data_IF_850147234044
#
_entry.id   IF_850147234044
#
_cell.length_a   1.000
_cell.length_b   1.000
_cell.length_c   1.000
_cell.angle_alpha   90.00
_cell.angle_beta   90.00
_cell.angle_gamma   90.00
#
_symmetry.space_group_name_H-M   'P 1'
#
loop_
_entity.id
_entity.type
_entity.pdbx_description
1 polymer ?
#
# COMPACT_ATOMS: atom_id res chain seq x y z
N UNK A 1 -8.20 -18.98 -10.53
CA UNK A 1 -7.49 -18.63 -8.91
C UNK A 1 -8.63 -17.79 -8.12
N UNK A 2 -8.46 -17.20 -7.11
CA UNK A 2 -9.70 -16.50 -6.45
C UNK A 2 -9.52 -15.05 -7.08
N UNK A 3 -10.50 -14.45 -7.73
CA UNK A 3 -10.66 -13.37 -8.21
C UNK A 3 -9.75 -12.75 -9.01
N UNK A 4 -9.44 -13.72 -10.08
CA UNK A 4 -9.35 -13.98 -11.03
C UNK A 4 -10.14 -13.31 -12.62
N UNK A 5 -10.16 -13.10 -13.34
CA UNK A 5 -10.61 -13.27 -14.89
C UNK A 5 -10.09 -14.76 -15.26
N UNK A 6 -11.21 -15.34 -16.02
CA UNK A 6 -10.82 -16.61 -16.56
C UNK A 6 -11.10 -16.39 -17.92
N UNK A 7 -10.67 -17.18 -18.99
CA UNK A 7 -10.92 -17.06 -20.56
C UNK A 7 -11.26 -18.90 -20.53
N UNK A 8 -12.25 -18.77 -20.70
CA UNK A 8 -13.13 -20.00 -21.20
C UNK A 8 -13.12 -19.93 -22.78
N UNK A 9 -13.02 -21.30 -23.23
CA UNK A 9 -13.67 -21.29 -24.42
C UNK A 9 -14.81 -22.65 -24.57
N UNK A 10 -15.92 -22.22 -25.28
CA UNK A 10 -17.14 -23.16 -25.10
C UNK A 10 -17.65 -23.62 -26.16
N UNK A 11 -17.90 -24.94 -26.64
CA UNK A 11 -18.44 -25.32 -28.13
C UNK A 11 -19.71 -25.94 -27.76
N UNK A 12 -20.38 -25.70 -28.93
CA UNK A 12 -21.34 -26.98 -29.05
C UNK A 12 -20.99 -27.71 -30.20
N UNK A 13 -21.14 -28.82 -29.63
CA UNK A 13 -20.57 -30.25 -31.02
C UNK A 13 -21.54 -31.35 -31.37
N UNK A 14 -22.91 -30.87 -31.11
CA UNK A 14 -23.96 -31.54 -31.63
C UNK A 14 -24.09 -31.14 -32.80
N UNK A 15 -24.71 -32.68 -33.52
CA UNK A 15 -25.27 -32.67 -34.91
C UNK A 15 -26.08 -32.02 -35.05
N UNK A 16 -27.16 -32.37 -34.16
CA UNK A 16 -28.58 -32.09 -34.99
C UNK A 16 -29.54 -30.51 -34.58
N UNK A 17 -28.84 -30.42 -33.05
CA UNK A 17 -29.33 -29.19 -32.32
C UNK A 17 -28.42 -28.07 -31.62
N UNK A 18 -29.11 -26.96 -32.31
CA UNK A 18 -28.39 -25.72 -31.63
C UNK A 18 -28.25 -25.39 -30.07
N UNK A 19 -27.25 -25.00 -29.81
CA UNK A 19 -27.64 -24.85 -27.95
C UNK A 19 -26.67 -23.50 -27.14
N UNK A 20 -27.60 -22.48 -26.46
CA UNK A 20 -27.45 -21.50 -25.63
C UNK A 20 -26.57 -21.81 -24.19
N UNK A 21 -25.03 -21.62 -24.57
CA UNK A 21 -24.14 -21.78 -23.79
C UNK A 21 -22.93 -20.60 -22.87
N UNK A 22 -23.09 -20.22 -21.99
CA UNK A 22 -21.97 -19.85 -21.31
C UNK A 22 -21.62 -20.07 -19.84
N UNK A 23 -20.47 -18.97 -19.36
CA UNK A 23 -20.25 -19.07 -18.28
C UNK A 23 -20.23 -17.54 -17.70
N UNK A 24 -20.73 -18.11 -16.18
CA UNK A 24 -20.91 -16.46 -15.40
C UNK A 24 -20.09 -16.77 -13.91
N UNK A 25 -20.37 -15.51 -12.98
CA UNK A 25 -19.39 -15.80 -11.52
C UNK A 25 -20.44 -16.81 -10.59
N UNK A 26 -19.64 -17.18 -10.02
CA UNK A 26 -20.91 -18.27 -9.06
C UNK A 26 -21.86 -17.31 -8.21
N UNK A 27 -22.88 -18.10 -8.67
CA UNK A 27 -24.14 -17.17 -7.60
C UNK A 27 -24.88 -16.30 -8.58
N UNK A 28 -24.42 -15.66 -9.57
CA UNK A 28 -24.85 -14.74 -10.39
C UNK A 28 -26.06 -14.94 -10.96
N UNK A 29 -27.19 -14.13 -11.08
CA UNK A 29 -28.15 -14.01 -11.83
C UNK A 29 -28.28 -13.83 -13.56
N UNK A 30 -26.91 -13.06 -13.76
CA UNK A 30 -26.66 -12.26 -15.56
C UNK A 30 -26.98 -13.66 -16.41
N UNK A 31 -27.86 -13.23 -17.18
CA UNK A 31 -28.03 -14.09 -18.43
C UNK A 31 -27.13 -14.20 -19.50
N UNK A 32 -26.15 -14.92 -19.47
CA UNK A 32 -24.82 -14.56 -20.54
C UNK A 32 -24.79 -15.78 -21.27
N UNK A 33 -25.45 -16.28 -22.34
CA UNK A 33 -25.09 -17.25 -22.93
C UNK A 33 -24.56 -16.54 -24.35
N UNK A 34 -24.13 -17.56 -25.28
CA UNK A 34 -23.98 -17.73 -26.69
C UNK A 34 -24.62 -18.93 -27.01
N UNK A 35 -25.63 -18.10 -28.47
CA UNK A 35 -26.20 -19.25 -29.33
C UNK A 35 -25.03 -19.91 -30.16
N UNK A 36 -25.02 -20.86 -29.83
CA UNK A 36 -23.68 -22.00 -30.84
C UNK A 36 -24.32 -22.94 -31.84
N UNK A 37 -24.39 -22.94 -32.70
CA UNK A 37 -24.97 -23.78 -34.06
C UNK A 37 -24.51 -25.12 -33.64
N UNK A 38 -25.65 -26.40 -34.26
CA UNK A 38 -24.91 -27.74 -34.81
C UNK A 38 -23.89 -27.86 -35.75
N UNK A 39 -23.28 -28.36 -35.46
CA UNK A 39 -22.13 -29.28 -36.41
C UNK A 39 -22.40 -30.12 -37.36
N UNK A 40 -23.04 -30.14 -38.19
CA UNK A 40 -23.95 -32.06 -39.11
C UNK A 40 -22.76 -32.21 -39.93
N UNK A 41 -21.19 -32.38 -39.38
CA UNK A 41 -20.06 -33.07 -40.45
C UNK A 41 -19.22 -33.14 -39.06
N UNK A 42 -19.39 -32.91 -38.19
CA UNK A 42 -18.11 -32.94 -37.03
C UNK A 42 -17.33 -31.41 -36.98
N UNK A 43 -16.44 -31.82 -35.48
CA UNK A 43 -15.80 -30.23 -34.93
C UNK A 43 -16.63 -30.14 -33.89
N UNK A 44 -16.91 -28.43 -33.54
CA UNK A 44 -17.76 -27.80 -32.83
C UNK A 44 -17.73 -26.18 -33.52
N UNK A 45 -19.36 -25.40 -32.98
CA UNK A 45 -19.03 -24.11 -32.96
C UNK A 45 -18.60 -23.68 -31.47
N UNK A 46 -17.69 -22.58 -31.56
CA UNK A 46 -16.82 -22.54 -30.94
C UNK A 46 -17.12 -20.80 -30.06
N UNK A 47 -17.09 -20.18 -28.89
CA UNK A 47 -17.73 -18.99 -28.51
C UNK A 47 -16.13 -19.21 -27.36
N UNK A 48 -15.93 -17.46 -27.26
CA UNK A 48 -14.84 -17.33 -26.03
C UNK A 48 -16.25 -16.41 -25.22
N UNK A 49 -15.29 -16.86 -23.96
CA UNK A 49 -16.43 -15.74 -23.08
C UNK A 49 -14.99 -15.66 -21.67
N UNK A 50 -14.89 -14.50 -21.49
CA UNK A 50 -14.30 -13.86 -19.72
C UNK A 50 -15.46 -14.02 -18.94
N UNK A 51 -14.53 -14.52 -17.46
CA UNK A 51 -15.54 -14.89 -15.92
C UNK A 51 -14.99 -14.17 -15.15
N UNK A 52 -15.51 -13.01 -14.14
CA UNK A 52 -14.72 -13.22 -12.81
C UNK A 52 -14.56 -14.57 -12.05
N UNK A 53 -13.73 -15.13 -11.17
CA UNK A 53 -14.34 -16.50 -10.59
C UNK A 53 -14.04 -15.64 -9.07
N UNK A 54 -15.23 -16.12 -8.29
CA UNK A 54 -15.31 -15.51 -6.74
C UNK A 54 -14.03 -16.04 -6.18
N UNK A 55 -14.18 -15.48 -4.87
CA UNK A 55 -12.76 -15.91 -3.77
C UNK A 55 -12.64 -17.21 -3.43
N UNK A 56 -13.16 -18.19 -4.26
CA UNK A 56 -13.35 -19.20 -3.69
C UNK A 56 -12.49 -20.02 -5.05
N UNK A 57 -12.40 -19.22 -6.29
CA UNK A 57 -12.02 -19.69 -7.71
C UNK A 57 -12.99 -20.49 -7.90
N UNK A 58 -14.83 -20.19 -8.12
CA UNK A 58 -15.14 -20.44 -8.66
C UNK A 58 -16.22 -19.41 -9.39
N UNK A 59 -16.54 -20.58 -10.72
CA UNK A 59 -17.60 -19.93 -11.74
C UNK A 59 -18.75 -21.32 -12.55
N UNK A 60 -19.48 -20.82 -12.98
CA UNK A 60 -20.63 -21.35 -13.36
C UNK A 60 -20.58 -21.66 -14.79
N UNK A 61 -20.94 -22.64 -15.44
CA UNK A 61 -21.04 -23.37 -16.70
C UNK A 61 -22.19 -22.95 -17.24
N UNK A 62 -23.34 -22.75 -18.11
CA UNK A 62 -24.57 -22.83 -18.43
C UNK A 62 -24.60 -23.65 -19.49
N UNK A 63 -26.02 -24.05 -20.13
CA UNK A 63 -26.00 -24.92 -21.57
C UNK A 63 -27.67 -24.79 -21.11
N UNK A 64 -28.67 -25.12 -21.98
CA UNK A 64 -30.00 -24.73 -22.23
C UNK A 64 -30.66 -26.08 -22.25
N UNK A 65 -29.55 -26.95 -22.96
CA UNK A 65 -29.80 -28.89 -22.90
C UNK A 65 -28.71 -28.84 -22.29
N UNK A 66 -28.38 -29.62 -21.56
CA UNK A 66 -27.34 -30.66 -20.47
C UNK A 66 -26.95 -32.09 -21.97
N UNK A 67 -28.01 -32.80 -21.96
CA UNK A 67 -27.74 -33.46 -22.94
C UNK A 67 -26.75 -33.21 -23.86
N UNK A 68 -26.60 -32.20 -24.51
CA UNK A 68 -26.01 -32.71 -25.83
C UNK A 68 -24.11 -32.27 -25.62
N UNK A 69 -23.79 -32.98 -26.71
CA UNK A 69 -22.10 -32.77 -27.05
C UNK A 69 -21.68 -31.31 -26.86
N UNK A 70 -20.92 -31.29 -25.86
CA UNK A 70 -20.76 -29.57 -25.80
C UNK A 70 -19.10 -29.87 -25.03
N UNK A 71 -18.50 -28.73 -25.22
CA UNK A 71 -17.04 -28.59 -24.53
C UNK A 71 -16.82 -27.49 -24.09
N UNK A 72 -16.36 -27.67 -22.76
CA UNK A 72 -15.53 -26.43 -21.86
C UNK A 72 -13.95 -26.94 -22.04
N UNK A 73 -13.24 -25.64 -21.95
CA UNK A 73 -11.90 -25.47 -21.69
C UNK A 73 -11.64 -23.92 -20.98
N UNK A 74 -10.59 -24.09 -19.93
CA UNK A 74 -10.21 -22.95 -19.58
C UNK A 74 -8.74 -22.84 -19.84
N UNK A 75 -8.79 -21.26 -20.87
CA UNK A 75 -7.13 -21.64 -21.88
C UNK A 75 -6.46 -20.66 -21.05
N UNK A 76 -6.75 -20.02 -20.04
CA UNK A 76 -6.34 -18.83 -19.48
C UNK A 76 -7.03 -18.15 -18.35
N UNK A 77 -5.63 -17.20 -17.41
CA UNK A 77 -6.83 -16.22 -16.17
C UNK A 77 -5.23 -15.11 -16.61
N UNK A 78 -6.26 -14.10 -16.01
CA UNK A 78 -5.29 -12.67 -15.11
C UNK A 78 -5.90 -12.23 -14.34
N UNK A 79 -4.81 -12.22 -12.82
CA UNK A 79 -5.06 -11.77 -11.70
C UNK A 79 -4.78 -10.47 -11.46
N UNK A 80 -5.75 -9.92 -10.12
CA UNK A 80 -5.42 -8.13 -10.25
C UNK A 80 -3.51 -8.37 -9.46
N UNK A 81 -3.37 -7.09 -9.97
CA UNK A 81 -1.72 -6.77 -9.65
C UNK A 81 -2.16 -5.81 -8.40
N UNK A 82 -1.32 -6.03 -7.71
CA UNK A 82 -1.33 -4.95 -6.60
C UNK A 82 0.15 -4.05 -6.29
N UNK A 83 -0.36 -2.55 -7.32
CA UNK A 83 0.94 -2.23 -7.10
C UNK A 83 1.63 -1.18 -5.56
N UNK A 84 2.53 -1.26 -4.82
CA UNK A 84 3.40 -0.53 -4.24
C UNK A 84 3.75 0.78 -4.40
N UNK A 85 3.24 1.62 -4.38
CA UNK A 85 4.17 3.08 -4.06
C UNK A 85 4.53 3.67 -2.84
N UNK A 86 5.26 5.22 -2.92
CA UNK A 86 5.38 5.64 -2.35
C UNK A 86 4.17 6.44 -2.07
N UNK A 87 3.43 7.23 -1.59
CA UNK A 87 2.38 7.84 -1.35
C UNK A 87 2.80 9.17 -2.26
N UNK A 88 1.71 9.64 -2.92
CA UNK A 88 1.96 11.19 -3.86
C UNK A 88 2.47 12.37 -3.28
N UNK A 89 2.61 12.62 -2.30
CA UNK A 89 2.86 13.79 -1.39
C UNK A 89 4.33 13.31 -1.00
N UNK A 90 5.04 12.03 -1.42
CA UNK A 90 6.56 11.93 -0.73
C UNK A 90 6.39 10.90 0.44
N UNK A 91 7.59 10.39 0.74
CA UNK A 91 7.91 9.78 2.01
C UNK A 91 7.67 10.68 3.13
N UNK A 92 7.58 10.60 4.08
CA UNK A 92 7.38 10.81 5.27
C UNK A 92 9.16 11.55 6.00
N UNK A 93 8.74 12.84 6.83
CA UNK A 93 10.06 13.32 6.99
C UNK A 93 10.39 12.41 8.71
N UNK A 94 11.39 13.64 9.58
CA UNK A 94 12.04 12.88 10.37
C UNK A 94 10.75 12.99 11.27
N UNK A 95 10.19 12.34 12.21
CA UNK A 95 8.95 12.61 13.15
C UNK A 95 9.62 12.52 14.78
N UNK A 96 10.91 12.36 14.53
CA UNK A 96 11.47 12.50 15.99
C UNK A 96 12.05 13.84 16.31
N UNK A 97 11.53 14.74 17.02
CA UNK A 97 11.52 16.35 17.22
C UNK A 97 12.49 16.53 18.49
N UNK A 98 13.23 15.74 18.90
CA UNK A 98 14.24 16.35 20.53
C UNK A 98 13.21 16.35 21.54
N UNK A 99 12.51 16.07 21.40
CA UNK A 99 11.18 16.22 22.65
C UNK A 99 10.79 15.12 23.75
N UNK A 100 11.83 14.28 23.43
CA UNK A 100 11.76 12.90 24.50
C UNK A 100 10.66 11.88 24.49
N UNK A 101 9.62 11.84 23.26
CA UNK A 101 8.81 11.27 23.22
C UNK A 101 7.84 12.09 22.29
N UNK A 102 6.97 11.30 21.16
CA UNK A 102 6.33 11.66 20.73
C UNK A 102 4.68 10.90 20.79
N UNK A 103 3.69 11.51 20.44
CA UNK A 103 2.31 10.75 19.88
C UNK A 103 1.69 11.41 18.48
N UNK A 104 1.10 10.15 17.96
CA UNK A 104 0.39 10.12 16.80
C UNK A 104 1.90 10.39 15.65
N UNK A 105 3.08 10.03 15.66
CA UNK A 105 4.07 10.20 15.01
C UNK A 105 4.06 9.57 13.57
N UNK A 106 3.94 10.45 12.76
CA UNK A 106 3.85 9.76 11.20
C UNK A 106 4.74 9.08 11.09
N UNK A 107 4.99 8.12 10.83
CA UNK A 107 6.23 7.34 10.18
C UNK A 107 6.82 6.69 9.10
N UNK A 108 5.44 6.37 8.07
CA UNK A 108 5.59 5.86 6.95
C UNK A 108 4.49 6.16 5.91
N UNK A 109 4.52 6.64 4.82
CA UNK A 109 3.56 6.99 3.93
C UNK A 109 3.16 6.48 2.83
N UNK A 110 2.41 5.77 2.39
CA UNK A 110 2.78 4.39 0.99
C UNK A 110 0.89 4.25 0.55
N UNK A 111 1.34 4.17 -1.08
CA UNK A 111 -0.59 3.48 -1.53
C UNK A 111 0.07 2.28 -2.06
N UNK A 112 -1.63 1.31 -2.09
CA UNK A 112 -1.63 0.46 -2.38
C UNK A 112 -2.39 0.44 -3.82
N UNK A 113 -2.35 0.34 -4.71
CA UNK A 113 -3.46 0.54 -6.30
C UNK A 113 -3.47 -0.65 -6.83
N UNK A 114 -4.78 -1.86 -6.05
CA UNK A 114 -5.21 -2.90 -6.94
C UNK A 114 -5.64 -2.70 -8.04
N UNK A 115 -5.59 -1.58 -9.29
CA UNK A 115 -5.64 -1.44 -10.62
C UNK A 115 -7.51 -1.18 -10.95
N UNK A 116 -8.02 -2.40 -11.58
CA UNK A 116 -9.70 -2.38 -11.55
C UNK A 116 -10.06 -3.38 -10.57
N UNK A 117 -9.20 -4.13 -9.54
CA UNK A 117 -9.57 -5.55 -8.92
C UNK A 117 -9.92 -4.66 -7.28
N UNK A 118 -10.02 -6.11 -6.91
CA UNK A 118 -10.70 -5.88 -5.42
C UNK A 118 -9.48 -7.01 -4.71
N UNK A 119 -8.45 -6.62 -4.21
CA UNK A 119 -7.55 -7.23 -3.59
C UNK A 119 -7.77 -7.38 -2.04
N UNK A 120 -7.25 -8.35 -1.76
CA UNK A 120 -7.52 -8.85 0.08
C UNK A 120 -6.00 -8.73 0.52
N UNK A 121 -5.33 -7.50 1.28
CA UNK A 121 -3.87 -8.27 1.80
C UNK A 121 -4.07 -8.61 3.24
N UNK A 122 -3.58 -9.35 3.34
CA UNK A 122 -3.98 -10.30 4.90
C UNK A 122 -2.80 -10.17 5.71
N UNK A 123 -1.71 -9.79 5.58
CA UNK A 123 -0.99 -9.52 6.77
C UNK A 123 -0.01 -8.46 5.81
N UNK A 124 0.33 -6.90 6.45
CA UNK A 124 1.51 -6.16 6.02
C UNK A 124 2.85 -6.21 7.40
N UNK A 125 3.77 -6.39 6.60
CA UNK A 125 4.82 -5.99 7.54
C UNK A 125 5.73 -4.94 7.74
N UNK A 126 5.96 -4.33 8.17
CA UNK A 126 6.94 -3.14 8.12
C UNK A 126 8.58 -3.81 8.41
N UNK A 127 9.29 -3.47 7.66
CA UNK A 127 11.04 -3.87 8.28
C UNK A 127 11.63 -2.59 8.66
N UNK A 128 11.81 -2.86 9.62
CA UNK A 128 12.48 -1.86 10.76
C UNK A 128 14.19 -2.45 10.60
N UNK A 129 15.30 -1.69 10.50
CA UNK A 129 16.52 -1.88 10.07
C UNK A 129 17.50 -0.02 11.07
N UNK A 130 18.58 -0.66 11.42
CA UNK A 130 19.38 0.83 11.78
C UNK A 130 18.73 1.20 13.12
N UNK A 131 18.15 -0.01 13.54
CA UNK A 131 17.75 0.49 14.99
C UNK A 131 18.55 0.39 16.08
N UNK A 132 18.73 1.67 16.72
CA UNK A 132 19.68 2.45 17.64
C UNK A 132 18.89 2.65 18.94
N UNK A 133 19.40 2.21 20.13
CA UNK A 133 19.11 2.21 21.30
C UNK A 133 17.74 2.35 21.81
N UNK A 134 16.38 1.69 20.85
CA UNK A 134 15.29 1.77 20.89
C UNK A 134 14.73 0.36 21.19
N UNK A 135 13.76 -0.38 21.88
CA UNK A 135 13.33 -1.45 22.42
C UNK A 135 11.67 -1.38 22.03
N UNK A 136 11.19 -2.43 21.85
CA UNK A 136 9.57 -2.57 21.96
C UNK A 136 8.62 -2.12 22.98
N UNK A 137 9.09 -1.75 24.16
CA UNK A 137 8.71 -0.86 24.83
C UNK A 137 8.61 0.51 24.79
N UNK A 138 9.06 1.10 24.08
CA UNK A 138 9.42 2.34 23.41
C UNK A 138 7.84 2.52 22.92
N UNK A 139 7.67 1.66 21.96
CA UNK A 139 6.50 2.00 20.94
C UNK A 139 4.95 1.19 21.69
N UNK A 140 3.82 2.83 21.32
CA UNK A 140 2.72 2.41 21.40
C UNK A 140 1.86 2.91 20.32
N UNK A 141 0.63 2.44 20.66
CA UNK A 141 -0.80 2.89 19.59
C UNK A 141 -0.35 2.90 17.63
N UNK A 142 0.52 1.46 17.37
CA UNK A 142 1.28 1.27 16.39
C UNK A 142 -0.27 1.11 15.44
N UNK A 143 -0.21 1.79 14.14
CA UNK A 143 -1.60 1.99 13.33
C UNK A 143 -1.33 1.82 12.11
N UNK A 144 -2.06 1.68 11.20
CA UNK A 144 -2.33 2.34 9.65
C UNK A 144 -3.42 3.43 9.51
N UNK A 145 -3.54 4.35 8.73
CA UNK A 145 -4.71 5.48 8.69
C UNK A 145 -4.59 5.34 7.11
N UNK A 146 -5.74 5.57 6.68
CA UNK A 146 -5.99 6.18 5.28
C UNK A 146 -5.84 7.47 5.40
N UNK A 147 -5.06 7.69 4.51
CA UNK A 147 -4.98 9.37 3.76
C UNK A 147 -6.30 9.39 2.95
N UNK A 148 -6.86 10.22 3.13
CA UNK A 148 -8.39 10.73 2.14
C UNK A 148 -8.14 11.67 1.17
N UNK A 149 -7.12 12.41 1.59
CA UNK A 149 -7.19 13.51 0.68
C UNK A 149 -5.98 13.76 0.12
N UNK A 150 -4.66 12.21 0.33
CA UNK A 150 -3.83 12.55 -0.20
C UNK A 150 -2.52 13.42 -0.31
N UNK A 151 -2.86 14.07 1.13
CA UNK A 151 -2.08 15.30 1.15
C UNK A 151 -0.41 14.89 2.25
N UNK A 152 -0.58 13.54 2.90
CA UNK A 152 0.51 13.18 3.13
C UNK A 152 1.00 13.44 4.96
N UNK A 153 -0.27 13.91 5.20
CA UNK A 153 -0.47 14.48 6.75
C UNK A 153 -1.80 13.94 7.39
N UNK A 154 -1.80 12.80 8.67
CA UNK A 154 -2.95 12.51 9.19
C UNK A 154 -3.91 13.84 9.18
N UNK A 155 -4.38 14.14 9.18
CA UNK A 155 -5.64 15.42 9.65
C UNK A 155 -7.01 15.33 9.57
N UNK A 156 -7.44 16.63 10.32
CA UNK A 156 -8.77 16.42 10.67
C UNK A 156 -9.77 15.84 9.43
N UNK A 157 -9.66 14.67 9.36
CA UNK A 157 -10.89 14.20 8.49
C UNK A 157 -10.80 12.86 8.76
N UNK A 158 -9.41 12.54 9.14
CA UNK A 158 -9.17 10.94 8.63
C UNK A 158 -8.42 10.24 9.71
N UNK A 159 -9.45 9.65 10.00
CA UNK A 159 -9.79 8.29 11.09
C UNK A 159 -9.85 6.99 11.11
N UNK A 160 -9.67 6.61 9.85
CA UNK A 160 -10.09 5.09 9.20
C UNK A 160 -8.94 4.44 9.08
N UNK A 161 -8.57 3.85 9.89
CA UNK A 161 -7.94 2.95 11.00
C UNK A 161 -7.99 0.91 10.21
N UNK A 162 -6.75 1.16 9.91
CA UNK A 162 -6.52 -0.58 9.02
C UNK A 162 -5.39 -1.14 9.08
N UNK A 163 -5.46 -2.34 9.18
CA UNK A 163 -4.72 -3.69 9.36
C UNK A 163 -4.82 -3.91 11.05
N UNK A 164 -5.41 -3.39 11.85
CA UNK A 164 -5.94 -3.83 13.34
C UNK A 164 -4.32 -3.08 13.93
N UNK A 165 -4.35 -3.30 15.18
CA UNK A 165 -2.87 -3.40 15.71
C UNK A 165 -1.61 -3.22 15.57
N UNK A 166 -1.01 -2.64 15.33
CA UNK A 166 0.53 -3.58 14.97
C UNK A 166 0.99 -3.92 16.40
N UNK A 167 2.10 -4.89 15.46
CA UNK A 167 2.90 -5.51 16.68
C UNK A 167 4.77 -5.12 16.41
N UNK A 168 5.02 -4.49 17.10
CA UNK A 168 6.62 -4.07 17.11
C UNK A 168 7.64 -5.50 17.23
N UNK A 169 8.40 -5.60 17.11
CA UNK A 169 9.39 -7.03 17.33
C UNK A 169 10.75 -6.79 16.97
N UNK A 170 11.21 -5.79 17.54
CA UNK A 170 12.90 -5.03 17.37
C UNK A 170 14.09 -6.16 17.59
N UNK A 171 13.78 -6.99 18.08
CA UNK A 171 14.61 -8.27 17.38
C UNK A 171 14.73 -8.79 16.19
N UNK A 172 13.77 -8.53 16.06
CA UNK A 172 13.27 -9.27 14.47
C UNK A 172 13.20 -8.46 13.57
N UNK A 173 13.29 -6.95 13.96
CA UNK A 173 13.29 -6.45 12.80
C UNK A 173 11.98 -6.01 12.20
N UNK A 174 10.40 -6.13 12.63
CA UNK A 174 9.45 -5.75 12.36
C UNK A 174 7.99 -4.95 12.85
N UNK A 175 7.43 -4.71 12.45
CA UNK A 175 6.06 -4.11 13.14
C UNK A 175 4.94 -5.33 12.15
N UNK A 176 4.06 -5.68 12.20
CA UNK A 176 3.19 -6.30 12.15
C UNK A 176 2.08 -6.25 11.93
N UNK A 177 0.97 -6.48 11.17
CA UNK A 177 -0.84 -6.10 10.86
C UNK A 177 -0.90 -7.46 10.50
N UNK A 178 -2.01 -7.78 11.30
CA UNK A 178 -2.20 -9.13 10.58
C UNK A 178 -3.83 -9.23 10.08
N UNK A 179 -4.77 -8.28 10.54
CA UNK A 179 -6.16 -8.07 9.84
C UNK A 179 -6.20 -7.64 8.91
N UNK A 180 -7.00 -7.66 8.17
CA UNK A 180 -6.80 -8.33 6.24
C UNK A 180 -7.32 -6.42 6.49
N UNK A 181 -6.67 -6.23 5.10
CA UNK A 181 -7.27 -5.31 4.69
C UNK A 181 -7.52 -5.05 2.79
N UNK A 182 -9.02 -4.56 2.72
CA UNK A 182 -9.63 -4.89 1.99
C UNK A 182 -9.00 -3.31 0.68
N UNK A 183 -8.59 -3.67 -0.77
CA UNK A 183 -8.16 -2.36 -1.54
C UNK A 183 -9.13 -2.57 -2.26
N UNK A 184 -10.26 -1.58 -2.72
CA UNK A 184 -10.25 -1.84 -4.10
C UNK A 184 -10.63 -0.12 -5.24
N UNK A 185 -9.64 0.39 -4.30
CA UNK A 185 -9.21 1.62 -5.69
C UNK A 185 -7.47 1.57 -5.02
N UNK A 186 -7.06 2.38 -5.81
CA UNK A 186 -5.63 3.69 -5.37
C UNK A 186 -6.02 4.38 -3.69
N UNK A 187 -5.51 3.82 -2.75
CA UNK A 187 -5.57 4.31 -1.22
C UNK A 187 -4.33 4.73 -1.05
N UNK A 188 -4.23 5.73 -0.46
CA UNK A 188 -3.00 6.14 0.39
C UNK A 188 -3.02 6.07 1.76
N UNK A 189 -1.68 5.61 2.75
CA UNK A 189 -1.78 4.78 3.93
C UNK A 189 -0.66 5.85 4.39
N UNK A 190 -0.88 6.07 6.06
CA UNK A 190 0.23 6.58 6.92
C UNK A 190 0.59 5.26 7.51
N UNK A 191 1.57 4.60 8.01
CA UNK A 191 1.92 4.21 9.66
C UNK A 191 2.28 5.33 10.39
N UNK A 192 1.62 5.25 11.74
CA UNK A 192 1.89 5.95 12.65
C UNK A 192 1.90 5.69 14.20
N UNK A 193 2.59 5.74 14.88
CA UNK A 193 2.72 5.03 16.13
C UNK A 193 3.06 6.57 17.21
N UNK A 194 3.11 6.09 18.81
CA UNK A 194 3.65 6.74 19.71
C UNK A 194 4.34 6.27 20.38
N UNK A 195 5.66 7.58 20.89
CA UNK A 195 6.84 6.69 21.30
C UNK A 195 7.21 7.92 22.94
N UNK A 196 6.72 6.69 23.74
CA UNK A 196 6.71 7.37 25.16
C UNK A 196 8.04 8.07 26.08
N UNK A 197 9.03 7.33 25.49
CA UNK A 197 10.65 7.71 25.94
C UNK A 197 11.30 7.89 24.35
N UNK A 198 11.87 8.59 23.29
CA UNK A 198 13.01 9.12 22.73
C UNK A 198 14.00 9.85 24.05
N UNK A 199 15.36 9.37 23.08
CA UNK A 199 16.77 9.87 23.99
C UNK A 199 17.54 10.35 23.17
N UNK A 200 18.32 10.86 23.13
CA UNK A 200 19.48 11.54 22.00
C UNK A 200 20.47 9.84 21.67
N UNK A 201 20.36 9.30 20.35
CA UNK A 201 20.67 8.55 19.18
C UNK A 201 19.68 7.52 19.52
N UNK A 202 18.56 7.54 19.57
CA UNK A 202 17.21 6.64 18.98
C UNK A 202 17.35 7.10 17.64
N UNK A 203 17.35 5.86 17.08
CA UNK A 203 16.43 6.05 15.55
C UNK A 203 16.05 4.59 14.97
N UNK A 204 15.81 4.75 13.56
CA UNK A 204 15.11 3.64 12.99
C UNK A 204 14.88 3.93 11.75
N UNK A 205 15.30 2.95 10.74
CA UNK A 205 14.59 3.28 9.66
C UNK A 205 13.60 2.07 8.94
N UNK A 206 12.62 2.64 8.62
CA UNK A 206 11.35 1.77 8.32
C UNK A 206 11.32 1.95 6.31
N UNK A 207 11.08 0.76 6.50
CA UNK A 207 10.66 0.36 4.86
C UNK A 207 9.70 -1.02 4.65
N UNK A 208 8.98 -0.59 3.69
CA UNK A 208 7.95 -1.79 2.84
C UNK A 208 8.23 -2.29 1.65
N UNK A 209 8.45 -3.38 1.63
CA UNK A 209 8.50 -4.53 0.27
C UNK A 209 7.26 -4.97 -0.25
N UNK A 210 7.13 -5.07 -1.55
CA UNK A 210 6.40 -6.31 -1.79
C UNK A 210 6.01 -7.71 -1.41
N UNK A 211 7.33 -8.03 -1.05
CA UNK A 211 7.98 -9.39 -0.40
C UNK A 211 7.37 -9.49 1.36
N UNK A 212 7.14 -7.98 1.95
CA UNK A 212 6.49 -7.94 3.11
C UNK A 212 4.76 -7.74 3.24
N UNK A 213 4.20 -7.92 1.97
CA UNK A 213 3.00 -7.60 1.87
C UNK A 213 2.34 -9.46 1.66
N UNK A 214 1.17 -9.96 2.37
CA UNK A 214 0.90 -10.72 1.91
C UNK A 214 -0.96 -11.09 1.35
N UNK A 215 -1.14 -11.38 0.06
CA UNK A 215 -1.70 -11.48 -0.98
C UNK A 215 -1.92 -12.71 -1.93
N UNK A 216 -3.08 -12.94 -2.37
CA UNK A 216 -3.23 -13.78 -3.56
C UNK A 216 -3.04 -13.23 -5.13
N UNK A 217 -2.88 -11.50 -4.84
CA UNK A 217 -2.80 -11.13 -5.99
C UNK A 217 -1.24 -11.15 -6.62
N UNK A 218 -0.68 -11.00 -7.52
CA UNK A 218 0.49 -10.53 -8.23
C UNK A 218 0.49 -9.24 -7.29
N UNK A 219 2.28 -9.37 -7.11
CA UNK A 219 2.55 -7.96 -6.56
C UNK A 219 3.68 -7.05 -7.66
N UNK A 220 3.91 -5.99 -6.69
CA UNK A 220 5.14 -5.07 -7.57
C UNK A 220 5.08 -3.76 -7.55
N UNK A 221 6.07 -2.86 -7.50
CA UNK A 221 6.51 -2.08 -7.13
C UNK A 221 7.60 -1.92 -6.16
N UNK A 222 8.09 -0.43 -5.61
CA UNK A 222 8.80 -0.18 -4.38
C UNK A 222 8.19 1.19 -3.55
N UNK A 223 8.23 0.96 -2.42
CA UNK A 223 8.73 2.12 -1.71
C UNK A 223 10.20 2.99 -1.02
N UNK A 224 10.56 4.10 -0.68
CA UNK A 224 11.95 4.81 -0.35
C UNK A 224 11.55 4.52 1.15
N UNK A 225 12.63 4.04 1.74
CA UNK A 225 12.54 3.65 3.38
C UNK A 225 13.00 5.06 3.90
N UNK A 226 12.28 5.45 4.67
CA UNK A 226 12.18 6.60 5.96
C UNK A 226 13.42 6.05 7.53
N UNK A 227 13.90 7.05 7.87
CA UNK A 227 14.91 6.99 8.92
C UNK A 227 14.39 7.97 9.67
N UNK A 228 13.95 8.02 10.99
CA UNK A 228 13.53 8.23 12.18
C UNK A 228 14.66 8.40 13.18
N UNK A 229 15.41 9.95 12.87
CA UNK A 229 16.60 9.68 14.54
C UNK A 229 15.93 10.87 15.39
N UNK A 230 15.96 10.65 16.82
CA UNK A 230 16.31 11.71 17.64
C UNK A 230 17.65 12.15 17.80
N UNK A 231 17.76 13.38 17.18
CA UNK A 231 18.80 14.30 16.95
C UNK A 231 18.69 14.55 18.11
N UNK A 232 19.75 14.30 18.99
CA UNK A 232 19.89 15.26 20.48
C UNK A 232 20.42 16.44 20.27
N UNK A 233 18.75 17.64 20.78
CA UNK A 233 19.58 18.94 20.64
C UNK A 233 21.04 19.11 20.87
N UNK A 234 21.81 19.62 19.91
CA UNK A 234 23.69 19.60 20.17
C UNK A 234 23.64 20.02 21.22
N UNK A 235 24.10 19.14 22.23
CA UNK A 235 24.24 19.57 23.81
C UNK A 235 25.42 20.38 24.23
N UNK A 236 24.76 21.56 24.33
CA UNK A 236 26.01 22.62 24.34
C UNK A 236 26.16 23.26 22.86
N UNK A 237 25.34 23.60 22.30
CA UNK A 237 24.94 24.28 21.04
C UNK A 237 24.64 26.00 21.29
N UNK A 238 25.60 26.60 21.65
CA UNK A 238 24.98 27.94 22.48
C UNK A 238 25.08 29.04 21.05
N UNK A 239 25.55 28.79 19.60
CA UNK A 239 24.25 29.53 18.60
C UNK A 239 24.33 28.15 17.24
N UNK A 240 24.07 28.88 16.07
CA UNK A 240 23.80 28.48 15.26
C UNK A 240 23.35 29.25 13.84
N UNK A 241 24.42 30.26 13.46
CA UNK A 241 23.82 30.97 12.23
C UNK A 241 24.42 30.62 10.96
N UNK A 242 22.77 30.02 10.09
CA UNK A 242 22.77 30.31 8.81
C UNK A 242 23.17 31.22 7.85
N UNK A 243 23.49 32.51 8.29
CA UNK A 243 24.40 33.65 7.43
C UNK A 243 23.42 34.28 6.10
N UNK A 244 22.13 33.98 6.09
CA UNK A 244 21.31 34.27 5.21
C UNK A 244 20.33 35.19 5.44
N UNK A 245 20.36 36.24 6.29
CA UNK A 245 19.78 37.10 6.68
C UNK A 245 19.31 38.41 5.70
N UNK A 246 20.12 38.32 4.95
CA UNK A 246 19.99 39.51 3.51
C UNK A 246 19.98 40.84 3.77
N UNK A 247 20.43 41.19 5.20
CA UNK A 247 20.10 43.09 5.33
C UNK A 247 20.31 43.34 6.92
N UNK A 248 21.08 43.84 7.54
CA UNK A 248 21.13 44.69 8.72
C UNK A 248 22.39 44.12 9.43
N UNK A 249 22.72 44.47 10.28
CA UNK A 249 24.39 43.93 10.92
C UNK A 249 24.14 42.45 12.25
N UNK A 250 23.24 41.97 12.09
CA UNK A 250 23.17 40.55 12.70
C UNK A 250 23.06 39.57 11.90
N UNK A 251 23.83 38.31 12.02
CA UNK A 251 23.73 37.49 11.85
C UNK A 251 22.33 36.51 13.25
N UNK A 252 21.47 36.28 12.84
CA UNK A 252 19.93 35.54 13.37
C UNK A 252 21.09 33.99 13.80
N UNK A 253 21.03 33.93 14.95
CA UNK A 253 20.56 32.68 15.53
C UNK A 253 20.08 31.91 15.65
N UNK A 254 19.55 30.68 15.01
CA UNK A 254 18.83 29.63 14.70
C UNK A 254 18.28 29.00 15.90
N UNK A 255 19.06 28.88 16.55
CA UNK A 255 18.88 27.99 18.38
C UNK A 255 18.06 29.46 18.84
N UNK A 256 18.14 30.58 18.79
CA UNK A 256 17.43 31.33 19.20
C UNK A 256 18.09 32.30 20.84
N UNK A 257 19.47 31.75 21.24
CA UNK A 257 20.20 31.75 22.28
C UNK A 257 20.94 33.34 21.98
N UNK A 258 21.67 33.22 20.91
CA UNK A 258 22.42 34.23 20.96
C UNK A 258 22.91 35.21 19.59
N UNK A 259 22.26 35.96 18.77
CA UNK A 259 22.50 36.37 17.57
C UNK A 259 23.95 37.18 17.41
N UNK A 260 24.38 36.86 16.24
CA UNK A 260 25.98 37.61 15.65
C UNK A 260 25.97 39.12 15.97
N UNK A 261 27.06 39.37 15.80
CA UNK A 261 26.72 41.16 15.24
C UNK A 261 28.21 41.04 14.61
N UNK A 262 28.02 41.51 13.23
CA UNK A 262 28.40 41.88 11.95
C UNK A 262 29.97 42.98 12.60
N UNK A 263 31.11 43.04 12.27
CA UNK A 263 31.79 43.98 12.68
C UNK A 263 32.48 44.50 11.67
N UNK A 264 33.23 45.40 11.02
CA UNK A 264 33.80 46.79 10.13
C UNK A 264 33.38 45.90 9.03
N UNK A 265 31.82 46.46 9.02
CA UNK A 265 31.25 46.49 7.74
C UNK A 265 30.76 45.30 6.41
N UNK A 266 30.98 44.35 7.03
CA UNK A 266 30.87 43.19 5.50
C UNK A 266 29.20 43.38 4.73
N UNK A 267 29.54 43.13 4.04
CA UNK A 267 27.92 42.93 2.98
C UNK A 267 27.27 41.69 2.82
N UNK A 268 25.96 41.77 2.98
CA UNK A 268 25.24 40.39 3.15
C UNK A 268 25.36 40.17 1.12
N UNK A 269 25.89 39.05 0.68
CA UNK A 269 25.53 38.37 -0.59
C UNK A 269 24.25 37.36 -0.89
N UNK A 270 23.25 37.54 -1.35
CA UNK A 270 22.87 36.75 -2.04
C UNK A 270 22.93 35.78 -3.03
N UNK A 271 23.15 34.73 -2.87
CA UNK A 271 23.37 33.55 -3.66
C UNK A 271 22.85 33.45 -4.99
#
# INVERSE_FOLDING_TARGET
>A
PANAVAEVILANKDLDEENGMGVRENGSSADRLLDLHEVGGGGGDYGRMHVLTDADSTIEFYHEDVSDTHEFRLTGYWAGTLTLSDHDAGQESNAFSGSGGETNAELFAFELDPGCFTISVTQLVFTLSEIAAMSDGDWGGIEIIVDNDDSGDVDGGESTKVGGDGVVNTVAGTVTFSTAITVSAATSYILRADFSTLTQCDSVTISLTTENITTTALKTGTTTSVTHAEAGAIQNLVAHWKLDTGSGTNAVDSTGNADGTLVNGPVWVDD
#
